data_IF_597075884096
#
_entry.id   IF_597075884096
#
_cell.length_a   1.000
_cell.length_b   1.000
_cell.length_c   1.000
_cell.angle_alpha   90.00
_cell.angle_beta   90.00
_cell.angle_gamma   90.00
#
_symmetry.space_group_name_H-M   'P 1'
#
loop_
_entity.id
_entity.type
_entity.pdbx_description
1 polymer ?
#
# COMPACT_ATOMS: atom_id res chain seq x y z
N UNK A 1 8.10 -30.41 17.05
CA UNK A 1 7.74 -30.32 15.26
C UNK A 1 9.06 -28.39 15.33
N UNK A 2 9.61 -28.23 14.41
CA UNK A 2 10.18 -26.81 14.29
C UNK A 2 9.12 -25.99 13.54
N UNK A 3 9.10 -25.02 14.18
CA UNK A 3 8.18 -23.74 13.65
C UNK A 3 8.59 -23.34 12.36
N UNK A 4 7.85 -22.99 11.84
CA UNK A 4 7.46 -22.11 10.37
C UNK A 4 6.88 -20.57 9.85
N UNK A 5 7.18 -20.13 8.91
CA UNK A 5 6.54 -18.99 8.80
C UNK A 5 5.74 -19.30 7.22
N UNK A 6 5.17 -19.27 7.73
CA UNK A 6 4.15 -19.81 5.92
C UNK A 6 3.48 -18.01 5.45
N UNK A 7 4.48 -18.08 4.04
CA UNK A 7 4.37 -16.60 3.36
C UNK A 7 3.06 -16.74 2.63
N UNK A 8 2.21 -15.58 1.97
CA UNK A 8 1.08 -15.93 1.66
C UNK A 8 0.38 -14.46 0.98
N UNK A 9 1.05 -15.16 -0.40
CA UNK A 9 0.09 -13.80 -1.55
C UNK A 9 -1.24 -13.30 -1.22
N UNK A 10 -1.89 -12.65 -1.27
CA UNK A 10 -3.30 -12.20 -1.20
C UNK A 10 -4.21 -12.01 -2.31
N UNK A 11 -3.77 -11.42 -3.92
CA UNK A 11 -4.31 -11.90 -4.91
C UNK A 11 -4.31 -12.52 -5.66
N UNK A 12 -5.42 -13.37 -6.07
CA UNK A 12 -5.40 -14.47 -7.13
C UNK A 12 -4.69 -15.91 -6.67
N UNK A 13 -4.00 -15.79 -5.01
CA UNK A 13 -3.98 -16.87 -4.40
C UNK A 13 -4.22 -17.12 -3.17
N UNK A 14 -4.65 -16.58 -1.89
CA UNK A 14 -5.44 -16.60 -0.82
C UNK A 14 -6.96 -15.88 -0.73
N UNK A 15 -6.88 -14.83 -1.43
CA UNK A 15 -8.03 -13.83 -1.72
C UNK A 15 -9.16 -14.62 -3.01
N UNK A 16 -10.62 -14.98 -3.56
CA UNK A 16 -10.73 -14.35 -4.40
C UNK A 16 -11.06 -13.10 -5.02
N UNK A 17 -11.81 -12.94 -6.23
CA UNK A 17 -12.22 -12.17 -6.75
C UNK A 17 -12.88 -10.64 -6.19
N UNK A 18 -13.82 -11.50 -5.33
CA UNK A 18 -14.66 -10.81 -4.10
C UNK A 18 -14.47 -10.32 -2.89
N UNK A 19 -12.64 -10.05 -2.89
CA UNK A 19 -11.99 -9.88 -1.98
C UNK A 19 -12.17 -10.76 -0.99
N UNK A 20 -12.76 -12.04 -0.89
CA UNK A 20 -13.32 -13.26 0.47
C UNK A 20 -12.17 -13.91 0.46
N UNK A 21 -11.53 -14.31 1.44
CA UNK A 21 -10.59 -15.65 1.95
C UNK A 21 -12.16 -17.15 1.65
N UNK A 22 -11.48 -18.00 1.13
CA UNK A 22 -12.33 -19.09 1.12
C UNK A 22 -12.16 -19.76 2.08
N UNK A 23 -13.49 -20.72 2.68
CA UNK A 23 -13.63 -21.17 3.89
C UNK A 23 -12.40 -22.26 4.29
N UNK A 24 -12.06 -23.13 3.31
CA UNK A 24 -10.66 -23.94 3.01
C UNK A 24 -9.66 -23.21 3.16
N UNK A 25 -9.03 -21.91 3.11
CA UNK A 25 -8.15 -20.87 3.08
C UNK A 25 -7.96 -21.17 4.83
N UNK A 26 -9.26 -20.31 5.02
CA UNK A 26 -9.57 -19.86 6.45
C UNK A 26 -9.04 -21.18 7.93
N UNK A 27 -10.08 -22.50 7.14
CA UNK A 27 -9.35 -23.79 7.99
C UNK A 27 -8.25 -24.30 8.07
N UNK A 28 -7.42 -23.90 6.74
CA UNK A 28 -5.79 -24.52 6.55
C UNK A 28 -5.00 -23.11 7.50
N UNK A 29 -5.21 -22.23 7.28
CA UNK A 29 -4.75 -21.22 8.38
C UNK A 29 -4.81 -21.25 9.64
N UNK A 30 -6.16 -21.56 10.13
CA UNK A 30 -6.25 -22.22 11.86
C UNK A 30 -5.42 -23.51 12.32
N UNK A 31 -5.49 -24.57 11.13
CA UNK A 31 -4.79 -25.90 11.61
C UNK A 31 -3.41 -25.35 11.67
N UNK A 32 -2.46 -24.53 10.48
CA UNK A 32 -1.52 -24.45 10.82
C UNK A 32 -1.22 -23.38 12.07
N UNK A 33 -1.85 -22.72 12.53
CA UNK A 33 -1.43 -21.55 13.63
C UNK A 33 -1.56 -22.93 14.83
N UNK A 34 -2.84 -23.94 14.68
CA UNK A 34 -3.31 -25.01 16.06
C UNK A 34 -1.52 -25.36 15.90
N UNK A 35 -0.58 -26.06 14.74
CA UNK A 35 0.40 -27.08 14.89
C UNK A 35 1.44 -25.84 15.33
N UNK A 36 1.67 -24.82 15.93
CA UNK A 36 2.07 -23.47 16.30
C UNK A 36 3.16 -22.74 14.94
N UNK A 37 2.90 -22.82 13.58
CA UNK A 37 3.47 -22.44 12.90
C UNK A 37 2.39 -21.14 12.63
N UNK A 38 2.98 -19.68 12.26
CA UNK A 38 3.30 -18.13 12.06
C UNK A 38 2.48 -18.10 10.63
N UNK A 39 1.68 -17.74 10.17
CA UNK A 39 1.30 -17.54 9.31
C UNK A 39 1.15 -15.74 8.77
N UNK A 40 1.58 -15.39 7.22
CA UNK A 40 1.95 -13.94 7.30
C UNK A 40 0.91 -13.56 5.66
N UNK A 41 0.55 -12.80 5.37
CA UNK A 41 -0.24 -11.93 4.42
C UNK A 41 0.83 -11.43 4.00
N UNK A 42 1.33 -11.71 2.28
CA UNK A 42 2.43 -10.50 1.92
C UNK A 42 2.06 -10.24 0.51
N UNK A 43 1.67 -8.80 0.00
CA UNK A 43 1.57 -8.00 -1.09
C UNK A 43 1.79 -6.42 -1.03
N UNK A 44 1.63 -6.08 -2.36
CA UNK A 44 1.81 -4.72 -2.28
C UNK A 44 0.53 -4.03 -1.99
N UNK A 45 -0.18 -4.80 -1.74
CA UNK A 45 -1.10 -4.25 -0.81
C UNK A 45 -0.99 -2.22 0.39
N UNK A 46 -1.50 -1.55 0.13
CA UNK A 46 -1.47 -0.59 1.58
C UNK A 46 -2.27 -0.44 2.49
N UNK A 47 -2.19 -0.17 3.83
CA UNK A 47 -3.36 -0.26 5.03
C UNK A 47 -4.52 -0.23 4.65
N UNK A 48 -4.83 0.92 3.37
CA UNK A 48 -5.86 1.26 3.55
C UNK A 48 -6.83 0.20 2.34
N UNK A 49 -6.20 -0.35 1.64
CA UNK A 49 -6.79 -1.32 0.68
C UNK A 49 -6.69 -2.52 1.37
N UNK A 50 -6.10 -2.87 2.19
CA UNK A 50 -6.72 -3.89 3.63
C UNK A 50 -7.91 -3.84 3.84
N UNK A 51 -8.65 -2.84 4.24
CA UNK A 51 -10.08 -2.36 4.64
C UNK A 51 -10.95 -3.88 3.55
N UNK A 52 -10.71 -3.82 2.39
CA UNK A 52 -11.85 -4.87 1.71
C UNK A 52 -12.42 -6.01 2.17
N UNK A 53 -10.54 -6.57 2.96
CA UNK A 53 -10.95 -8.01 3.32
C UNK A 53 -11.68 -8.38 4.75
N UNK A 54 -12.32 -7.29 5.40
CA UNK A 54 -12.78 -6.58 6.75
C UNK A 54 -12.12 -7.40 7.47
N UNK A 55 -13.03 -8.40 8.68
CA UNK A 55 -12.29 -8.58 9.75
C UNK A 55 -10.99 -9.93 9.27
N UNK A 56 -11.10 -10.83 8.03
CA UNK A 56 -10.52 -11.17 7.47
C UNK A 56 -8.76 -11.33 7.22
N UNK A 57 -8.75 -9.81 7.50
CA UNK A 57 -7.21 -9.61 7.51
C UNK A 57 -6.60 -10.09 8.83
N UNK A 58 -7.10 -10.03 9.43
CA UNK A 58 -6.70 -10.28 10.93
C UNK A 58 -6.34 -11.58 11.42
N UNK A 59 -7.10 -12.47 10.17
CA UNK A 59 -6.94 -13.95 10.48
C UNK A 59 -5.45 -14.62 10.55
N UNK A 60 -4.36 -13.84 10.01
CA UNK A 60 -2.98 -14.40 10.22
C UNK A 60 -2.23 -13.94 11.25
N UNK A 61 -0.93 -13.62 11.67
CA UNK A 61 -0.15 -13.54 12.41
C UNK A 61 0.53 -12.05 12.31
N UNK A 62 1.06 -12.20 10.68
CA UNK A 62 1.21 -10.94 10.20
C UNK A 62 1.13 -10.47 9.00
N UNK A 63 0.91 -9.23 8.63
CA UNK A 63 0.89 -8.79 7.49
C UNK A 63 1.94 -7.50 6.90
N UNK A 64 2.23 -8.21 6.44
CA UNK A 64 3.95 -7.55 5.40
C UNK A 64 3.50 -6.66 3.63
N UNK A 65 3.51 -5.77 4.19
CA UNK A 65 2.41 -4.50 2.76
C UNK A 65 3.66 -3.76 2.40
N UNK A 66 3.02 -3.07 1.21
CA UNK A 66 3.52 -1.96 0.65
C UNK A 66 4.85 -2.46 0.13
N UNK A 67 4.34 -3.20 -0.75
CA UNK A 67 5.53 -4.49 -1.39
C UNK A 67 6.68 -4.78 0.00
N UNK A 68 6.75 -4.79 1.18
CA UNK A 68 7.96 -4.97 2.20
C UNK A 68 8.51 -3.69 3.14
N UNK A 69 8.03 -2.87 2.61
CA UNK A 69 8.02 -1.56 3.19
C UNK A 69 7.35 -1.30 4.59
N UNK A 70 6.30 -2.51 4.77
CA UNK A 70 5.49 -2.15 6.12
C UNK A 70 5.00 -4.28 6.36
N UNK A 71 5.64 -3.87 8.40
CA UNK A 71 5.38 -4.96 8.60
C UNK A 71 4.32 -4.88 10.11
N UNK A 72 3.01 -5.32 9.96
CA UNK A 72 2.42 -5.46 11.15
C UNK A 72 1.99 -6.74 11.57
N UNK A 73 2.22 -7.01 12.70
CA UNK A 73 1.52 -7.65 14.38
C UNK A 73 -0.03 -7.84 14.09
N UNK A 74 -0.76 -9.17 13.88
CA UNK A 74 -1.68 -8.71 13.69
C UNK A 74 -2.72 -8.75 15.08
N UNK A 75 -2.62 -9.54 16.11
CA UNK A 75 -2.99 -10.04 17.65
C UNK A 75 -2.92 -8.72 18.04
N UNK A 76 -2.21 -7.24 18.30
CA UNK A 76 -2.42 -6.02 18.86
C UNK A 76 -1.78 -4.96 17.61
N UNK A 77 -2.19 -5.36 16.52
CA UNK A 77 -1.98 -4.22 15.35
C UNK A 77 -0.43 -3.56 15.62
N UNK A 78 0.28 -3.81 15.65
CA UNK A 78 1.52 -3.10 15.79
C UNK A 78 2.58 -3.31 14.87
N UNK A 79 3.19 -1.86 14.47
CA UNK A 79 3.81 -1.91 13.44
C UNK A 79 5.31 -2.40 13.89
N UNK A 80 5.90 -3.22 13.27
CA UNK A 80 7.28 -3.96 13.49
C UNK A 80 8.32 -3.36 12.63
N UNK A 81 7.73 -2.90 11.47
CA UNK A 81 8.73 -2.08 10.47
C UNK A 81 7.93 -1.54 9.84
N UNK A 82 8.46 0.10 9.32
CA UNK A 82 8.15 1.02 8.23
C UNK A 82 9.07 1.78 7.86
N UNK A 83 9.25 1.45 6.54
CA UNK A 83 10.19 2.23 5.82
C UNK A 83 9.16 3.49 5.42
N UNK A 84 9.94 4.53 5.48
CA UNK A 84 9.11 5.69 4.99
C UNK A 84 9.80 6.40 3.85
N UNK A 85 9.60 6.71 3.10
CA UNK A 85 9.86 7.89 1.98
C UNK A 85 10.26 9.25 2.78
N UNK A 86 11.90 9.51 2.51
CA UNK A 86 12.58 11.04 3.28
C UNK A 86 11.98 12.33 3.28
N UNK A 87 11.62 12.85 4.35
CA UNK A 87 10.95 14.11 3.99
C UNK A 87 11.64 15.14 2.74
N UNK A 88 12.27 15.30 2.55
CA UNK A 88 13.44 16.12 1.21
C UNK A 88 13.04 15.39 0.05
N UNK A 89 12.58 13.89 -0.11
CA UNK A 89 11.83 13.59 -1.10
C UNK A 89 10.31 14.10 -1.62
N UNK A 90 9.87 13.59 -0.49
CA UNK A 90 8.01 13.70 0.08
C UNK A 90 7.93 15.14 -0.34
N UNK A 91 8.77 16.20 -0.11
CA UNK A 91 8.93 17.65 -0.30
C UNK A 91 8.58 18.07 -1.20
N UNK A 92 10.02 17.26 -2.60
CA UNK A 92 10.15 17.33 -3.81
C UNK A 92 9.45 16.97 -4.97
N UNK A 93 8.83 15.61 -4.63
CA UNK A 93 7.93 15.32 -5.72
C UNK A 93 6.44 15.78 -5.67
N UNK A 94 5.73 16.05 -4.23
CA UNK A 94 4.50 16.41 -4.27
C UNK A 94 4.73 17.78 -4.86
N UNK A 95 5.58 19.02 -4.28
CA UNK A 95 5.98 20.00 -4.99
C UNK A 95 5.90 20.03 -6.20
N UNK A 96 6.45 19.15 -7.05
CA UNK A 96 6.67 19.18 -8.80
C UNK A 96 5.19 19.07 -9.03
N UNK A 97 4.65 18.10 -8.54
CA UNK A 97 3.30 17.69 -8.78
C UNK A 97 1.99 18.40 -8.98
N UNK A 98 2.19 19.12 -7.80
CA UNK A 98 1.26 20.33 -7.24
C UNK A 98 1.42 21.44 -8.45
N UNK A 99 2.52 21.45 -8.80
CA UNK A 99 3.16 22.99 -9.39
C UNK A 99 2.71 22.75 -10.69
N UNK A 100 3.07 21.57 -11.74
CA UNK A 100 2.76 21.26 -13.08
C UNK A 100 1.12 20.24 -13.02
N UNK A 101 0.44 20.42 -12.38
CA UNK A 101 -0.91 20.01 -12.21
C UNK A 101 -0.75 18.61 -12.23
N UNK A 102 -0.05 17.96 -12.15
CA UNK A 102 0.37 16.05 -11.99
C UNK A 102 -0.96 15.58 -11.10
N UNK A 103 -1.51 14.11 -11.81
CA UNK A 103 -1.88 13.33 -10.22
C UNK A 103 -0.85 12.65 -9.74
N UNK A 104 -0.77 12.74 -8.44
CA UNK A 104 -0.11 11.72 -7.73
C UNK A 104 -0.89 11.73 -6.42
N UNK A 105 -0.83 9.98 -5.94
CA UNK A 105 -1.51 9.54 -4.99
C UNK A 105 -0.43 9.24 -4.26
N UNK A 106 -0.58 9.93 -2.53
CA UNK A 106 0.04 10.09 -1.24
C UNK A 106 -1.28 9.18 -0.28
N UNK A 107 -0.32 8.60 0.34
CA UNK A 107 0.13 7.08 1.41
C UNK A 107 0.40 7.47 2.08
N UNK A 108 -0.14 7.35 3.64
CA UNK A 108 0.25 7.46 4.86
C UNK A 108 -0.43 6.63 5.79
N UNK A 109 -0.41 5.57 6.18
CA UNK A 109 -1.24 4.84 6.76
C UNK A 109 -2.78 4.47 6.21
N UNK A 110 -3.42 4.70 7.10
CA UNK A 110 -4.53 4.75 6.44
C UNK A 110 -5.42 5.93 5.32
N UNK A 111 -4.40 6.94 5.69
CA UNK A 111 -4.45 8.05 4.63
C UNK A 111 -4.37 7.98 3.44
N UNK A 112 -5.49 8.52 2.74
CA UNK A 112 -4.86 8.35 0.93
C UNK A 112 -5.03 9.79 0.63
N UNK A 113 -4.32 10.71 0.15
CA UNK A 113 -4.63 12.20 -0.81
C UNK A 113 -4.14 11.86 -1.95
N UNK A 114 -4.60 13.16 -2.71
CA UNK A 114 -4.63 13.27 -4.54
C UNK A 114 -4.18 14.56 -4.38
N UNK A 115 -3.25 14.90 -5.48
CA UNK A 115 -3.18 16.18 -5.49
C UNK A 115 -3.99 16.84 -6.70
N UNK A 116 -4.43 15.42 -7.44
CA UNK A 116 -5.82 16.14 -8.47
C UNK A 116 -6.68 14.56 -8.71
N UNK A 117 -7.90 14.47 -8.69
CA UNK A 117 -8.90 13.76 -8.55
C UNK A 117 -9.12 13.64 -10.25
N UNK A 118 -9.38 11.69 -10.30
CA UNK A 118 -9.27 11.45 -11.91
C UNK A 118 -10.58 10.79 -11.82
N UNK A 119 -11.12 10.02 -13.24
CA UNK A 119 -12.04 8.86 -13.29
C UNK A 119 -11.58 8.13 -12.42
N UNK A 120 -10.44 7.60 -13.20
CA UNK A 120 -10.09 6.28 -12.46
C UNK A 120 -9.78 6.37 -10.95
N UNK A 121 -9.31 7.59 -10.37
CA UNK A 121 -9.13 7.08 -8.69
C UNK A 121 -10.41 7.45 -8.49
N UNK A 122 -11.44 7.88 -9.10
CA UNK A 122 -13.03 7.65 -8.62
C UNK A 122 -13.50 6.07 -8.15
N UNK A 123 -13.17 5.36 -9.30
CA UNK A 123 -13.61 4.31 -9.87
C UNK A 123 -12.94 3.11 -8.75
N UNK A 124 -11.88 3.71 -8.70
CA UNK A 124 -10.92 2.55 -7.51
C UNK A 124 -11.15 2.89 -6.13
N UNK A 125 -11.78 4.41 -5.96
CA UNK A 125 -12.20 4.84 -4.56
C UNK A 125 -13.64 3.98 -4.43
N UNK A 126 -14.33 3.84 -5.42
CA UNK A 126 -16.05 3.07 -5.04
C UNK A 126 -15.38 1.30 -5.21
N UNK A 127 -14.24 1.42 -5.54
CA UNK A 127 -13.91 -0.31 -5.07
C UNK A 127 -13.42 -0.94 -3.90
N UNK A 128 -12.34 -0.01 -3.88
CA UNK A 128 -12.17 -0.07 -2.04
C UNK A 128 -12.93 0.58 -0.74
N UNK A 129 -13.62 1.76 -1.02
CA UNK A 129 -14.84 1.72 -0.55
C UNK A 129 -13.94 3.33 0.54
N UNK A 130 -12.90 3.29 0.31
CA UNK A 130 -12.52 4.87 0.62
C UNK A 130 -12.35 5.99 -0.42
N UNK A 131 -12.68 7.49 -0.48
CA UNK A 131 -12.57 8.57 -1.01
C UNK A 131 -11.19 9.18 -0.39
N UNK A 132 -10.01 9.52 -1.31
CA UNK A 132 -9.00 10.33 -1.61
C UNK A 132 -9.48 11.66 -0.90
N UNK A 133 -8.56 12.59 0.09
CA UNK A 133 -8.40 13.91 0.14
C UNK A 133 -7.83 14.65 -1.11
N UNK A 134 -8.49 16.02 -1.22
CA UNK A 134 -7.48 16.47 -2.67
C UNK A 134 -6.84 17.26 -1.65
N UNK A 135 -5.76 17.37 -1.92
CA UNK A 135 -4.40 19.10 -1.32
C UNK A 135 -4.30 19.22 -2.51
N UNK A 136 -3.89 20.72 -2.34
CA UNK A 136 -3.82 22.04 -2.81
C UNK A 136 -2.94 22.58 -2.42
N UNK A 137 -1.92 22.34 -1.52
CA UNK A 137 -0.85 22.63 -0.84
C UNK A 137 0.22 21.50 -0.25
N UNK A 138 1.38 21.36 -0.55
CA UNK A 138 2.29 20.56 0.42
C UNK A 138 1.52 20.66 2.16
N UNK A 139 1.41 21.76 2.85
CA UNK A 139 0.92 22.04 4.12
C UNK A 139 -0.27 21.29 4.44
N UNK A 140 -0.73 20.57 3.83
CA UNK A 140 -1.74 19.87 3.72
C UNK A 140 -1.80 18.37 3.84
N UNK A 141 -0.54 17.99 4.42
CA UNK A 141 0.29 16.83 4.03
C UNK A 141 1.15 16.21 5.06
N UNK A 142 1.25 15.34 5.56
CA UNK A 142 2.16 15.22 7.16
C UNK A 142 3.74 14.76 6.06
N UNK A 143 4.16 14.97 4.98
CA UNK A 143 5.44 14.94 4.70
C UNK A 143 6.53 15.27 5.80
N UNK A 144 6.53 15.92 6.62
CA UNK A 144 8.05 15.88 7.22
C UNK A 144 8.20 15.03 8.21
N UNK A 145 7.43 14.02 8.22
CA UNK A 145 7.26 12.53 9.15
C UNK A 145 8.20 11.33 7.95
N UNK A 146 7.99 11.81 6.69
CA UNK A 146 8.16 10.82 5.71
C UNK A 146 6.79 10.19 5.78
N UNK A 147 6.53 9.70 4.54
CA UNK A 147 5.11 8.91 3.79
C UNK A 147 5.57 7.43 3.46
N UNK A 148 4.57 6.55 3.44
CA UNK A 148 4.35 5.29 3.15
C UNK A 148 4.90 5.08 2.07
N UNK A 149 4.16 5.99 0.63
CA UNK A 149 4.06 5.46 -0.32
C UNK A 149 3.58 6.77 -1.60
N UNK A 150 3.88 6.34 -2.72
CA UNK A 150 3.73 7.35 -3.70
C UNK A 150 2.69 6.67 -4.65
N UNK A 151 1.99 6.70 -5.61
CA UNK A 151 1.48 6.19 -6.68
C UNK A 151 1.01 6.98 -7.67
N UNK A 152 1.58 7.02 -9.32
CA UNK A 152 0.73 7.70 -9.83
C UNK A 152 0.30 6.97 -11.28
N UNK A 153 -0.56 7.16 -11.68
CA UNK A 153 -1.59 6.21 -12.67
C UNK A 153 -2.01 7.24 -13.72
N UNK A 154 -1.71 8.48 -13.52
CA UNK A 154 -1.84 9.13 -15.11
C UNK A 154 -0.58 9.68 -15.03
N UNK A 155 0.17 10.06 -15.95
CA UNK A 155 1.06 11.37 -15.97
C UNK A 155 2.46 10.45 -15.19
N UNK A 156 2.13 8.85 -15.61
CA UNK A 156 3.36 8.26 -15.58
C UNK A 156 4.81 8.94 -15.56
N UNK A 157 4.82 8.96 -17.00
CA UNK A 157 6.19 9.23 -17.82
C UNK A 157 6.55 10.68 -17.08
N UNK A 158 6.01 11.44 -17.10
CA UNK A 158 5.91 12.47 -16.41
C UNK A 158 7.09 12.57 -14.68
N UNK A 159 6.10 11.63 -14.13
CA UNK A 159 6.54 11.51 -12.63
C UNK A 159 8.20 10.50 -12.85
N UNK A 160 8.07 9.84 -13.43
CA UNK A 160 9.37 8.80 -13.62
C UNK A 160 10.45 9.77 -14.22
N UNK A 161 10.46 10.30 -14.64
CA UNK A 161 11.43 11.58 -15.77
C UNK A 161 11.66 12.43 -14.68
N UNK A 162 10.90 12.90 -13.83
CA UNK A 162 11.60 13.99 -12.70
C UNK A 162 11.92 13.24 -11.89
N UNK A 163 11.82 11.77 -11.13
CA UNK A 163 12.32 11.14 -9.90
C UNK A 163 13.75 11.24 -10.88
N UNK A 164 13.57 10.16 -12.16
CA UNK A 164 14.81 9.74 -12.44
C UNK A 164 16.21 11.28 -12.64
N UNK A 165 15.65 12.23 -12.90
CA UNK A 165 16.63 13.77 -12.96
C UNK A 165 17.00 14.17 -12.09
N UNK A 166 15.56 14.51 -11.23
CA UNK A 166 16.16 15.48 -9.68
C UNK A 166 16.17 14.49 -8.52
N UNK A 167 15.29 13.17 -8.61
CA UNK A 167 15.83 12.65 -7.21
C UNK A 167 16.50 11.29 -7.56
N UNK A 168 17.57 10.87 -7.60
CA UNK A 168 18.01 9.81 -8.46
C UNK A 168 18.18 8.95 -7.41
N UNK A 169 17.95 9.29 -6.09
CA UNK A 169 18.52 8.57 -4.68
C UNK A 169 17.03 7.74 -4.46
N UNK A 170 16.20 7.42 -5.23
CA UNK A 170 14.88 7.04 -5.36
C UNK A 170 14.67 5.93 -6.63
N UNK A 171 13.97 5.02 -6.67
CA UNK A 171 13.80 3.99 -7.45
C UNK A 171 12.24 3.96 -7.31
N UNK A 172 11.44 3.29 -8.32
CA UNK A 172 10.24 2.99 -8.64
C UNK A 172 10.28 1.78 -9.37
N UNK A 173 8.96 1.08 -9.10
CA UNK A 173 8.64 -0.14 -9.48
C UNK A 173 7.17 0.38 -10.83
N UNK A 174 7.00 0.08 -11.90
CA UNK A 174 6.17 -0.28 -12.96
C UNK A 174 5.36 -1.52 -12.60
N UNK A 175 3.92 -1.32 -12.28
CA UNK A 175 3.16 -2.47 -11.84
C UNK A 175 2.42 -2.94 -13.27
N UNK A 176 2.50 -2.57 -14.44
CA UNK A 176 2.36 -2.60 -15.55
C UNK A 176 3.59 -3.28 -17.03
N UNK A 177 3.38 -4.16 -17.55
CA UNK A 177 4.49 -5.01 -18.33
C UNK A 177 5.00 -4.05 -19.17
N UNK A 178 4.14 -2.67 -20.11
CA UNK A 178 4.38 -2.09 -20.97
C UNK A 178 4.34 -0.24 -20.26
N UNK A 179 4.89 0.22 -19.20
CA UNK A 179 4.68 1.43 -19.21
C UNK A 179 6.14 1.70 -18.54
#
# INVERSE_FOLDING_TARGET
>A
MRRKLLAMDIDGTAVRDDSSLGEKSKEAIKLAQQEGHKIAFVSGRRDSDMVSLKDEQWLVDYQILNTGGKILRCKDRKVLHNDLIPPHVCKRLITHCLEQNIQLQIYNGMTWQVTKMTDETLEYAKNVGVIPEIINSLEETDWKYGLEGFMATQDMTDVAAYIDECIPEVYYVSSEPNC
#
